data_IF_243868098824
#
_entry.id   IF_243868098824
#
_cell.length_a   1.000
_cell.length_b   1.000
_cell.length_c   1.000
_cell.angle_alpha   90.00
_cell.angle_beta   90.00
_cell.angle_gamma   90.00
#
_symmetry.space_group_name_H-M   'P 1'
#
loop_
_entity.id
_entity.type
_entity.pdbx_description
1 polymer ?
#
# COMPACT_ATOMS: atom_id res chain seq x y z
N UNK A 1 -37.47 37.49 -59.67
CA UNK A 1 -37.66 36.38 -59.71
C UNK A 1 -37.34 35.05 -60.85
N UNK A 2 -37.19 33.86 -60.30
CA UNK A 2 -36.76 33.15 -61.37
C UNK A 2 -37.80 32.00 -60.91
N UNK A 3 -39.15 31.74 -61.49
CA UNK A 3 -40.12 30.89 -61.67
C UNK A 3 -41.18 31.80 -60.64
N UNK A 4 -41.99 30.88 -60.31
CA UNK A 4 -43.13 30.87 -59.84
C UNK A 4 -43.43 29.78 -58.61
N UNK A 5 -44.17 30.14 -57.20
CA UNK A 5 -44.09 28.74 -56.14
C UNK A 5 -44.78 27.67 -56.99
N UNK A 6 -44.02 26.85 -56.94
CA UNK A 6 -44.74 25.13 -57.46
C UNK A 6 -43.43 25.63 -59.17
N UNK A 7 -43.27 25.92 -59.70
CA UNK A 7 -42.88 25.75 -60.85
C UNK A 7 -41.59 27.60 -60.87
N UNK A 8 -40.58 26.55 -60.06
CA UNK A 8 -39.27 27.15 -60.11
C UNK A 8 -38.37 26.52 -61.46
N UNK A 9 -37.36 27.68 -61.88
CA UNK A 9 -36.47 27.08 -62.41
C UNK A 9 -35.17 27.04 -61.72
N UNK A 10 -34.16 26.17 -62.81
CA UNK A 10 -32.50 25.70 -62.18
C UNK A 10 -31.73 27.21 -63.01
N UNK A 11 -31.17 27.55 -61.85
CA UNK A 11 -29.53 29.36 -62.08
C UNK A 11 -28.55 28.32 -61.80
N UNK A 12 -27.47 28.56 -63.15
CA UNK A 12 -26.45 27.82 -62.87
C UNK A 12 -25.28 29.64 -62.88
N UNK A 13 -24.44 29.29 -61.82
CA UNK A 13 -23.50 30.57 -61.90
C UNK A 13 -22.22 29.89 -61.91
N UNK A 14 -21.62 30.32 -62.91
CA UNK A 14 -20.77 29.56 -63.38
C UNK A 14 -19.20 30.23 -63.35
N UNK A 15 -18.46 29.59 -62.76
CA UNK A 15 -16.86 29.93 -62.23
C UNK A 15 -15.95 30.36 -63.99
N UNK A 16 -14.48 30.61 -63.59
CA UNK A 16 -13.94 31.00 -64.67
C UNK A 16 -12.87 29.25 -65.05
N UNK A 17 -13.16 28.49 -63.94
CA UNK A 17 -12.78 27.51 -64.16
C UNK A 17 -13.73 26.28 -64.45
N UNK A 18 -13.51 25.28 -65.45
CA UNK A 18 -14.70 24.49 -65.68
C UNK A 18 -14.72 23.35 -64.99
N UNK A 19 -16.72 23.27 -65.11
CA UNK A 19 -16.63 22.24 -63.85
C UNK A 19 -17.12 22.91 -62.32
N UNK A 20 -16.58 24.20 -62.15
CA UNK A 20 -16.27 24.58 -61.04
C UNK A 20 -18.43 25.81 -61.28
N UNK A 21 -19.12 25.83 -59.95
CA UNK A 21 -20.41 26.11 -60.28
C UNK A 21 -21.31 25.69 -59.10
N UNK A 22 -22.08 27.45 -59.32
CA UNK A 22 -23.28 27.04 -57.95
C UNK A 22 -24.28 26.49 -59.06
N UNK A 23 -24.91 26.17 -58.74
CA UNK A 23 -26.35 25.43 -59.40
C UNK A 23 -27.46 25.55 -58.34
N UNK A 24 -28.52 26.28 -58.63
CA UNK A 24 -30.12 26.11 -57.96
C UNK A 24 -30.67 25.42 -58.84
N UNK A 25 -30.73 23.47 -58.23
CA UNK A 25 -31.72 22.95 -58.84
C UNK A 25 -32.90 22.99 -57.94
N UNK A 26 -34.09 23.49 -59.17
CA UNK A 26 -35.49 23.80 -58.75
C UNK A 26 -36.19 22.24 -58.61
N UNK A 27 -35.56 21.06 -58.92
CA UNK A 27 -36.33 20.05 -59.11
C UNK A 27 -36.22 19.72 -57.36
N UNK A 28 -34.79 19.89 -56.84
CA UNK A 28 -34.57 19.23 -55.63
C UNK A 28 -34.44 19.89 -54.43
N UNK A 29 -34.97 21.13 -54.73
CA UNK A 29 -35.11 22.51 -53.69
C UNK A 29 -33.90 22.79 -53.02
N UNK A 30 -32.64 22.47 -54.41
CA UNK A 30 -31.59 22.39 -53.44
C UNK A 30 -30.23 23.67 -53.99
N UNK A 31 -29.48 23.87 -53.22
CA UNK A 31 -28.16 24.72 -53.47
C UNK A 31 -27.58 24.18 -53.67
N UNK A 32 -26.63 24.18 -54.55
CA UNK A 32 -25.21 23.20 -54.99
C UNK A 32 -24.40 23.86 -55.57
N UNK A 33 -23.14 22.99 -54.76
CA UNK A 33 -21.84 23.89 -55.08
C UNK A 33 -21.30 22.44 -55.16
N UNK A 34 -20.72 22.42 -56.55
CA UNK A 34 -19.22 21.31 -57.45
C UNK A 34 -18.14 21.27 -56.35
N UNK A 35 -17.78 20.12 -56.62
CA UNK A 35 -16.45 20.05 -56.18
C UNK A 35 -15.33 21.45 -56.43
N UNK A 36 -14.59 21.70 -55.17
CA UNK A 36 -13.75 22.55 -55.09
C UNK A 36 -14.58 24.50 -55.51
N UNK A 37 -16.09 24.12 -56.02
CA UNK A 37 -16.44 25.59 -55.52
C UNK A 37 -16.53 25.71 -54.00
N UNK A 38 -16.32 27.11 -53.58
CA UNK A 38 -16.40 27.39 -52.35
C UNK A 38 -17.53 28.47 -51.62
N UNK A 39 -17.83 28.11 -50.46
CA UNK A 39 -18.80 29.62 -49.95
C UNK A 39 -17.35 30.16 -49.04
N UNK A 40 -17.05 31.28 -49.49
CA UNK A 40 -16.43 32.30 -48.72
C UNK A 40 -16.70 33.52 -47.89
N UNK A 41 -16.34 33.43 -46.38
CA UNK A 41 -17.28 34.31 -45.57
C UNK A 41 -16.15 35.12 -45.09
N UNK A 42 -15.99 36.73 -45.25
CA UNK A 42 -14.95 37.46 -44.98
C UNK A 42 -14.34 38.09 -46.13
N UNK A 43 -13.87 39.27 -46.11
CA UNK A 43 -13.15 40.10 -46.82
C UNK A 43 -11.82 39.20 -47.61
N UNK A 44 -11.46 39.06 -46.25
CA UNK A 44 -9.90 37.84 -47.14
C UNK A 44 -10.17 36.36 -47.82
N UNK A 45 -11.52 36.09 -47.18
CA UNK A 45 -12.13 34.67 -47.19
C UNK A 45 -11.70 34.12 -46.26
N UNK A 46 -12.03 34.56 -44.94
CA UNK A 46 -11.31 33.91 -43.75
C UNK A 46 -12.29 32.82 -43.15
N UNK A 47 -13.31 32.13 -43.69
CA UNK A 47 -13.98 31.11 -43.37
C UNK A 47 -14.43 30.21 -44.74
N UNK A 48 -14.24 29.30 -44.88
CA UNK A 48 -14.44 28.60 -46.46
C UNK A 48 -15.21 27.11 -46.00
N UNK A 49 -16.32 26.63 -46.62
CA UNK A 49 -16.90 25.57 -46.93
C UNK A 49 -16.76 25.01 -48.16
N UNK A 50 -16.41 23.72 -48.15
CA UNK A 50 -16.32 23.36 -49.95
C UNK A 50 -15.91 21.89 -49.63
N UNK A 51 -16.54 21.30 -50.78
CA UNK A 51 -15.33 19.74 -50.82
C UNK A 51 -14.68 19.61 -51.95
N UNK A 52 -13.55 18.83 -51.81
CA UNK A 52 -12.47 18.94 -52.77
C UNK A 52 -12.71 17.35 -53.92
N UNK A 53 -14.21 17.08 -53.75
CA UNK A 53 -14.34 15.55 -54.60
C UNK A 53 -13.72 14.13 -53.82
N UNK A 54 -13.30 14.69 -52.12
CA UNK A 54 -12.94 13.27 -51.43
C UNK A 54 -13.61 13.59 -50.16
N UNK A 55 -13.33 15.17 -49.96
CA UNK A 55 -13.38 15.34 -47.83
C UNK A 55 -14.06 16.91 -48.08
N UNK A 56 -14.67 16.86 -47.11
CA UNK A 56 -15.85 18.15 -46.64
C UNK A 56 -14.83 18.97 -45.76
N UNK A 57 -14.96 20.38 -45.93
CA UNK A 57 -13.85 21.30 -45.32
C UNK A 57 -15.07 22.49 -44.79
N UNK A 58 -14.29 22.76 -43.39
CA UNK A 58 -15.04 24.01 -42.84
C UNK A 58 -13.51 24.71 -42.03
N UNK A 59 -12.95 25.40 -43.22
CA UNK A 59 -11.71 25.87 -43.23
C UNK A 59 -11.66 27.62 -42.47
N UNK A 60 -11.23 27.76 -41.44
CA UNK A 60 -11.34 29.17 -40.81
C UNK A 60 -9.75 29.47 -40.49
N UNK A 61 -9.54 30.47 -41.66
CA UNK A 61 -7.73 31.03 -41.53
C UNK A 61 -7.50 32.34 -40.76
N UNK A 62 -8.08 32.99 -40.03
CA UNK A 62 -8.26 34.08 -38.98
C UNK A 62 -9.48 34.46 -37.92
N UNK A 63 -8.64 34.39 -36.78
CA UNK A 63 -9.31 34.16 -35.47
C UNK A 63 -10.09 32.98 -35.27
N UNK A 64 -11.07 32.70 -34.62
CA UNK A 64 -11.70 31.37 -33.53
C UNK A 64 -13.33 30.86 -34.63
N UNK A 65 -13.16 30.14 -34.72
CA UNK A 65 -14.54 29.18 -34.99
C UNK A 65 -15.06 29.14 -33.34
N UNK A 66 -16.18 29.54 -33.46
CA UNK A 66 -17.60 29.63 -32.32
C UNK A 66 -18.62 28.76 -33.01
N UNK A 67 -19.06 27.94 -31.97
CA UNK A 67 -19.65 27.05 -32.53
C UNK A 67 -20.79 27.09 -30.72
N UNK A 68 -22.05 27.58 -31.37
CA UNK A 68 -22.74 27.92 -30.17
C UNK A 68 -23.93 27.34 -30.38
N UNK A 69 -24.99 26.59 -28.98
CA UNK A 69 -25.86 26.43 -28.65
C UNK A 69 -26.96 27.47 -27.57
N UNK A 70 -27.71 27.86 -28.09
CA UNK A 70 -28.90 28.84 -27.59
C UNK A 70 -29.89 28.81 -26.90
N UNK A 71 -30.42 27.53 -27.29
CA UNK A 71 -31.84 26.73 -26.92
C UNK A 71 -31.52 26.13 -25.19
N UNK A 72 -32.47 26.64 -24.50
CA UNK A 72 -32.20 26.05 -23.12
C UNK A 72 -32.31 24.86 -23.33
N UNK A 73 -31.22 24.02 -22.46
CA UNK A 73 -30.76 22.60 -22.12
C UNK A 73 -30.67 21.05 -23.40
N UNK A 74 -29.91 22.61 -24.54
CA UNK A 74 -29.07 22.08 -25.92
C UNK A 74 -27.99 22.07 -26.26
N UNK A 75 -28.12 20.31 -26.67
CA UNK A 75 -26.37 20.01 -27.04
C UNK A 75 -25.53 20.29 -28.41
N UNK A 76 -24.18 20.51 -28.35
CA UNK A 76 -23.75 20.39 -29.82
C UNK A 76 -23.28 18.79 -29.36
N UNK A 77 -23.48 17.96 -30.55
CA UNK A 77 -22.95 16.58 -30.64
C UNK A 77 -22.38 16.47 -31.66
N UNK A 78 -21.55 15.35 -31.58
CA UNK A 78 -20.50 14.86 -32.69
C UNK A 78 -21.08 13.50 -33.09
N UNK A 79 -21.59 12.83 -34.46
CA UNK A 79 -21.66 11.95 -34.47
C UNK A 79 -20.64 11.00 -35.26
N UNK A 80 -20.40 10.42 -35.50
CA UNK A 80 -18.99 9.58 -36.82
C UNK A 80 -20.10 7.64 -36.74
N UNK A 81 -19.38 7.08 -38.14
CA UNK A 81 -20.13 5.75 -38.45
C UNK A 81 -19.99 5.13 -37.01
N UNK A 82 -20.57 3.58 -37.15
CA UNK A 82 -21.09 2.53 -36.27
C UNK A 82 -20.32 1.79 -36.54
N UNK A 83 -19.29 1.57 -37.39
CA UNK A 83 -19.05 0.55 -37.96
C UNK A 83 -19.96 -0.21 -38.90
N UNK A 84 -21.52 0.28 -39.25
CA UNK A 84 -21.87 -0.96 -39.68
C UNK A 84 -23.21 -0.54 -40.80
N UNK A 85 -22.74 0.81 -40.89
CA UNK A 85 -23.39 1.46 -41.96
C UNK A 85 -24.59 2.40 -41.03
N UNK A 86 -24.44 2.54 -39.95
CA UNK A 86 -25.31 3.45 -39.23
C UNK A 86 -24.44 4.96 -38.79
N UNK A 87 -24.77 5.91 -37.69
CA UNK A 87 -24.06 6.60 -36.62
C UNK A 87 -24.32 5.87 -35.32
N UNK A 88 -22.86 6.91 -34.45
CA UNK A 88 -23.01 6.82 -33.39
C UNK A 88 -22.60 7.93 -32.69
N UNK A 89 -23.02 8.20 -31.53
CA UNK A 89 -22.58 9.55 -30.66
C UNK A 89 -21.04 9.40 -30.00
N UNK A 90 -19.96 10.06 -30.76
CA UNK A 90 -18.84 10.05 -30.07
C UNK A 90 -18.23 10.98 -28.78
N UNK A 91 -19.54 12.55 -29.29
CA UNK A 91 -18.71 13.24 -28.33
C UNK A 91 -19.75 14.76 -28.19
N UNK A 92 -20.17 14.79 -27.02
CA UNK A 92 -21.72 15.91 -26.18
C UNK A 92 -21.33 16.79 -25.53
N UNK A 93 -21.54 18.35 -25.50
CA UNK A 93 -21.56 19.19 -24.91
C UNK A 93 -22.74 19.26 -24.93
N UNK A 94 -23.11 19.04 -23.33
CA UNK A 94 -24.42 18.63 -23.05
C UNK A 94 -24.81 19.63 -22.04
N UNK A 95 -25.65 20.44 -22.54
CA UNK A 95 -25.99 22.44 -22.17
C UNK A 95 -26.90 22.00 -20.71
N UNK A 96 -27.83 20.58 -20.33
CA UNK A 96 -28.70 20.64 -19.58
C UNK A 96 -27.80 20.18 -18.01
N UNK A 97 -26.33 19.81 -18.52
CA UNK A 97 -25.71 18.94 -17.60
C UNK A 97 -24.49 19.53 -17.33
N UNK A 98 -24.42 20.68 -17.90
CA UNK A 98 -23.03 21.21 -18.10
C UNK A 98 -21.89 20.60 -18.12
N UNK A 99 -21.61 19.52 -18.97
CA UNK A 99 -20.98 18.17 -19.03
C UNK A 99 -20.05 18.20 -20.36
N UNK A 100 -19.36 17.94 -20.67
CA UNK A 100 -18.75 16.92 -21.96
C UNK A 100 -18.86 15.24 -21.98
N UNK A 101 -19.40 15.06 -22.54
CA UNK A 101 -19.75 13.43 -22.29
C UNK A 101 -18.82 13.10 -23.37
N UNK A 102 -18.01 11.75 -23.21
CA UNK A 102 -17.37 10.97 -24.05
C UNK A 102 -18.61 9.33 -24.02
N UNK A 103 -18.86 9.18 -25.64
CA UNK A 103 -19.95 7.87 -25.38
C UNK A 103 -18.93 6.73 -25.89
N UNK A 104 -17.66 6.79 -26.49
CA UNK A 104 -16.33 6.10 -27.02
C UNK A 104 -15.11 6.25 -26.17
N UNK A 105 -14.52 5.10 -26.26
CA UNK A 105 -13.02 5.70 -25.38
C UNK A 105 -11.95 7.06 -26.00
N UNK A 106 -11.36 7.78 -25.37
CA UNK A 106 -10.61 8.57 -25.39
C UNK A 106 -9.05 7.87 -25.51
N UNK A 107 -8.62 7.77 -26.45
CA UNK A 107 -7.02 7.60 -26.60
C UNK A 107 -6.24 8.68 -26.26
N UNK A 108 -5.39 8.82 -25.47
CA UNK A 108 -3.89 10.01 -25.49
C UNK A 108 -2.70 8.90 -25.42
N UNK A 109 -2.47 9.35 -27.21
CA UNK A 109 -1.34 8.88 -27.50
C UNK A 109 -0.11 8.69 -26.50
N UNK A 110 1.45 8.30 -26.63
CA UNK A 110 2.30 7.91 -26.01
C UNK A 110 2.96 9.28 -25.69
N UNK A 111 3.32 9.91 -24.65
CA UNK A 111 3.47 11.33 -24.45
C UNK A 111 2.48 12.46 -24.54
N UNK A 112 1.31 11.88 -24.69
CA UNK A 112 0.00 12.54 -24.49
C UNK A 112 -0.16 12.82 -23.07
N UNK A 113 -0.34 13.95 -22.16
CA UNK A 113 -1.17 14.12 -20.91
C UNK A 113 -2.55 14.39 -20.83
N UNK A 114 -2.88 13.60 -20.16
CA UNK A 114 -4.66 13.88 -19.55
C UNK A 114 -4.24 14.95 -18.06
N UNK A 115 -4.16 16.26 -18.53
CA UNK A 115 -4.14 17.17 -17.50
C UNK A 115 -5.31 17.57 -17.00
N UNK A 116 -4.98 17.99 -15.53
CA UNK A 116 -5.82 18.17 -14.72
C UNK A 116 -5.39 20.08 -13.66
N UNK A 117 -5.93 20.98 -13.71
CA UNK A 117 -6.16 22.45 -12.92
C UNK A 117 -4.87 22.95 -13.70
N UNK A 118 -4.88 24.70 -13.49
CA UNK A 118 -4.45 25.62 -14.34
C UNK A 118 -2.57 25.30 -14.26
N UNK A 119 -1.75 24.72 -15.20
CA UNK A 119 -0.63 24.89 -15.22
C UNK A 119 -0.13 22.94 -15.50
N UNK A 120 -1.68 21.98 -15.36
CA UNK A 120 -1.20 20.67 -15.72
C UNK A 120 -0.44 20.38 -13.93
N UNK A 121 -1.43 20.66 -12.93
CA UNK A 121 -1.00 20.19 -11.31
C UNK A 121 -0.99 18.88 -11.28
N UNK A 122 -1.91 18.06 -11.88
CA UNK A 122 -2.18 17.04 -11.65
C UNK A 122 -2.17 16.33 -13.15
N UNK A 123 -1.89 15.12 -13.86
CA UNK A 123 -1.76 14.78 -14.73
C UNK A 123 -1.55 13.18 -14.64
N UNK A 124 -1.78 12.60 -15.64
CA UNK A 124 -2.08 10.93 -16.28
C UNK A 124 -0.98 10.84 -17.70
N UNK A 125 -0.47 10.23 -17.45
CA UNK A 125 0.48 9.78 -18.90
C UNK A 125 1.21 8.34 -18.91
N UNK A 126 0.94 7.79 -20.36
CA UNK A 126 2.06 6.71 -20.85
C UNK A 126 3.29 7.45 -21.56
N UNK A 127 4.80 6.76 -21.61
CA UNK A 127 5.30 7.10 -22.60
C UNK A 127 6.09 6.27 -23.17
N UNK A 128 5.42 5.32 -23.25
CA UNK A 128 5.54 4.01 -23.95
C UNK A 128 6.18 3.39 -23.76
N UNK A 129 6.53 3.05 -22.34
CA UNK A 129 6.65 2.19 -21.51
C UNK A 129 6.61 2.14 -20.11
N UNK A 130 5.95 2.90 -19.48
CA UNK A 130 5.78 3.03 -18.10
C UNK A 130 4.38 3.86 -18.00
N UNK A 131 3.53 3.90 -17.28
CA UNK A 131 2.14 4.86 -17.17
C UNK A 131 2.72 5.47 -15.83
N UNK A 132 2.15 6.97 -15.51
CA UNK A 132 2.54 7.55 -14.08
C UNK A 132 1.02 8.22 -13.79
N UNK A 133 0.95 8.55 -12.37
CA UNK A 133 0.09 9.55 -11.85
C UNK A 133 0.94 10.35 -11.03
N UNK A 134 1.11 11.48 -12.16
CA UNK A 134 1.71 12.91 -10.97
C UNK A 134 0.92 13.46 -10.67
N UNK A 135 1.39 14.08 -8.99
CA UNK A 135 0.58 15.59 -8.51
C UNK A 135 1.99 16.35 -8.02
N UNK A 136 1.59 17.77 -8.59
CA UNK A 136 2.81 18.44 -8.59
C UNK A 136 2.45 19.16 -7.32
N UNK A 137 1.17 19.86 -6.82
CA UNK A 137 1.23 20.54 -5.72
C UNK A 137 0.32 19.82 -5.15
N UNK A 138 0.23 20.48 -3.79
CA UNK A 138 -0.76 19.70 -2.23
C UNK A 138 -0.68 18.08 -2.49
N UNK A 139 -1.45 17.28 -2.05
CA UNK A 139 -1.69 15.87 -1.57
C UNK A 139 -2.47 15.51 -2.76
N UNK A 140 -2.03 14.12 -3.16
CA UNK A 140 -2.49 13.62 -4.29
C UNK A 140 -3.30 11.91 -3.05
N UNK A 141 -4.93 12.41 -3.09
CA UNK A 141 -5.60 11.64 -2.29
C UNK A 141 -6.30 10.59 -3.09
N UNK A 142 -6.21 9.33 -2.75
CA UNK A 142 -6.97 8.20 -3.43
C UNK A 142 -7.91 8.13 -2.11
N UNK A 143 -9.52 8.06 -2.47
CA UNK A 143 -10.04 7.45 -1.34
C UNK A 143 -11.29 7.13 -2.24
N UNK A 144 -11.46 5.78 -1.71
CA UNK A 144 -13.02 4.76 -1.72
C UNK A 144 -14.35 5.03 -1.30
N UNK A 145 -15.45 5.66 -1.15
CA UNK A 145 -16.59 6.34 -0.50
C UNK A 145 -17.64 5.41 -0.20
N UNK A 146 -17.37 4.13 -1.16
CA UNK A 146 -18.46 2.99 -0.65
C UNK A 146 -18.87 2.61 0.56
N UNK A 147 -19.75 2.41 1.23
CA UNK A 147 -19.53 1.65 2.37
C UNK A 147 -18.56 0.01 2.34
N UNK A 148 -17.70 0.01 3.32
CA UNK A 148 -17.35 -1.31 3.45
C UNK A 148 -16.72 -1.44 1.99
N UNK A 149 -16.16 -1.04 0.76
CA UNK A 149 -15.60 -0.60 -0.09
C UNK A 149 -13.81 -0.47 0.52
N UNK A 150 -13.12 -1.40 -0.02
CA UNK A 150 -11.57 -1.44 -0.24
C UNK A 150 -11.03 -0.44 -0.97
N UNK A 151 -9.34 -0.08 -1.03
CA UNK A 151 -8.66 0.72 -1.88
C UNK A 151 -7.81 -1.02 -2.25
N UNK A 152 -7.58 -1.43 -2.78
CA UNK A 152 -7.29 -2.51 -3.47
C UNK A 152 -5.84 -2.38 -4.59
N UNK A 153 -4.57 -2.79 -4.06
CA UNK A 153 -2.80 -2.91 -5.13
C UNK A 153 -2.89 -4.57 -5.34
N UNK A 154 -2.87 -4.21 -6.63
CA UNK A 154 -2.56 -5.63 -7.40
C UNK A 154 -1.15 -5.50 -8.44
N UNK A 155 -0.01 -6.69 -8.50
CA UNK A 155 0.39 -6.66 -9.23
C UNK A 155 0.76 -8.21 -9.95
N UNK A 156 1.20 -8.15 -10.86
CA UNK A 156 1.97 -9.58 -11.40
C UNK A 156 1.90 -10.47 -10.50
N UNK A 157 1.65 -11.66 -10.72
CA UNK A 157 1.28 -13.23 -9.48
C UNK A 157 2.51 -14.13 -10.40
N UNK A 158 3.30 -13.43 -11.33
CA UNK A 158 4.35 -14.58 -11.79
C UNK A 158 4.07 -15.43 -12.95
N UNK A 159 2.80 -15.65 -13.20
CA UNK A 159 2.41 -16.27 -13.96
C UNK A 159 1.27 -15.94 -15.06
N UNK A 160 1.32 -14.62 -15.18
CA UNK A 160 0.30 -14.16 -16.03
C UNK A 160 -1.14 -13.83 -15.93
N UNK A 161 -1.16 -14.01 -14.19
CA UNK A 161 -2.28 -13.01 -13.79
C UNK A 161 -2.03 -12.24 -12.48
N UNK A 162 -2.71 -11.73 -11.94
CA UNK A 162 -2.59 -9.93 -11.26
C UNK A 162 -3.16 -11.03 -9.67
N UNK A 163 -1.95 -10.37 -8.88
CA UNK A 163 -2.86 -10.94 -7.27
C UNK A 163 -2.59 -9.56 -6.67
N UNK A 164 -3.41 -9.53 -5.28
CA UNK A 164 -3.28 -8.69 -4.51
C UNK A 164 -1.72 -8.31 -3.43
N UNK A 165 -1.44 -7.23 -3.15
CA UNK A 165 -0.39 -7.17 -2.48
C UNK A 165 -0.66 -6.53 -1.36
N UNK A 166 -1.39 -5.68 -1.42
CA UNK A 166 -1.72 -4.38 0.02
C UNK A 166 -3.06 -4.13 -0.79
N UNK A 167 -4.25 -4.06 0.91
CA UNK A 167 -4.93 -3.40 0.48
C UNK A 167 -5.30 -2.37 1.73
N UNK A 168 -6.24 -1.60 1.94
CA UNK A 168 -7.03 -0.65 2.59
C UNK A 168 -8.14 -1.17 2.54
N UNK A 169 -8.47 -2.29 4.07
CA UNK A 169 -9.93 -2.76 4.01
C UNK A 169 -11.35 -1.65 4.94
N UNK A 170 -12.09 -1.66 3.78
CA UNK A 170 -12.79 -0.69 4.13
C UNK A 170 -14.10 -1.48 5.53
N UNK A 171 -14.02 -2.55 5.47
CA UNK A 171 -15.25 -3.11 6.12
C UNK A 171 -14.20 -3.38 7.48
N UNK A 172 -13.34 -3.86 7.77
CA UNK A 172 -12.33 -4.14 8.90
C UNK A 172 -11.57 -3.04 9.46
N UNK A 173 -11.52 -2.25 8.37
CA UNK A 173 -10.70 -0.75 8.90
C UNK A 173 -8.98 -0.99 9.32
N UNK A 174 -8.74 -2.12 8.43
CA UNK A 174 -7.47 -2.36 8.69
C UNK A 174 -6.30 -2.22 7.66
N UNK A 175 -5.15 -2.19 7.55
CA UNK A 175 -3.89 -2.69 6.20
C UNK A 175 -3.86 -3.49 6.40
N UNK A 176 -4.26 -4.88 4.96
CA UNK A 176 -3.42 -5.39 5.00
C UNK A 176 -2.83 -5.84 3.89
N UNK A 177 -1.92 -6.35 4.46
CA UNK A 177 -0.71 -6.97 3.37
C UNK A 177 -0.79 -8.55 3.06
N UNK A 178 -1.03 -8.45 1.74
CA UNK A 178 -1.12 -10.35 1.46
C UNK A 178 -0.01 -10.92 1.10
N UNK A 179 1.54 -10.20 0.89
CA UNK A 179 2.13 -10.75 0.83
C UNK A 179 3.68 -9.73 2.08
N UNK A 180 4.55 -10.57 1.95
CA UNK A 180 5.87 -10.26 2.60
C UNK A 180 6.07 -8.88 2.44
N UNK A 181 6.32 -8.18 3.47
CA UNK A 181 7.01 -6.74 3.31
C UNK A 181 8.44 -7.19 3.93
N UNK A 182 9.06 -6.39 3.11
CA UNK A 182 10.71 -6.81 3.16
C UNK A 182 11.08 -5.29 2.93
N UNK A 183 11.93 -5.12 4.57
CA UNK A 183 12.63 -3.58 4.57
C UNK A 183 13.55 -4.13 4.46
N UNK A 184 14.54 -3.31 3.54
CA UNK A 184 15.69 -3.56 3.09
C UNK A 184 16.81 -3.18 4.65
N UNK A 185 18.51 -3.40 4.71
CA UNK A 185 19.08 -3.50 5.52
C UNK A 185 18.84 -1.81 5.64
N UNK A 186 19.32 -1.66 6.83
CA UNK A 186 19.03 -0.37 8.11
C UNK A 186 18.02 0.13 7.84
N UNK A 187 16.56 0.20 7.14
CA UNK A 187 15.20 0.24 7.40
C UNK A 187 14.46 -0.05 8.35
N UNK A 188 13.64 0.59 9.16
CA UNK A 188 12.96 0.33 10.00
C UNK A 188 11.79 0.23 10.29
N UNK A 189 11.35 -0.92 10.98
CA UNK A 189 9.33 -0.45 11.16
C UNK A 189 9.36 -0.02 12.79
N UNK A 190 8.96 1.34 12.64
CA UNK A 190 8.89 2.19 13.36
C UNK A 190 7.40 2.45 13.86
N UNK A 191 7.21 2.12 15.69
CA UNK A 191 6.06 2.47 15.74
C UNK A 191 5.90 3.60 17.34
N UNK A 192 4.85 4.18 17.53
CA UNK A 192 4.92 5.37 18.40
C UNK A 192 5.36 6.59 17.68
N UNK A 193 4.62 7.23 18.11
CA UNK A 193 4.64 9.00 17.45
C UNK A 193 6.49 9.65 17.79
N UNK A 194 6.96 9.19 17.99
CA UNK A 194 8.65 9.12 18.76
C UNK A 194 9.64 8.24 18.25
N UNK A 195 9.08 7.02 17.24
CA UNK A 195 9.52 5.91 16.60
C UNK A 195 9.87 4.89 18.49
N UNK A 196 9.34 4.84 18.77
CA UNK A 196 9.47 4.60 20.55
C UNK A 196 10.11 3.07 20.53
N UNK A 197 9.44 2.35 19.67
CA UNK A 197 9.65 0.50 19.00
C UNK A 197 10.01 0.91 18.08
N UNK A 198 11.23 -0.09 17.59
CA UNK A 198 12.04 -0.19 16.32
C UNK A 198 12.09 -1.44 16.09
N UNK A 199 12.12 -1.78 14.97
CA UNK A 199 12.72 -3.94 14.56
C UNK A 199 13.49 -3.13 13.04
N UNK A 200 14.79 -4.01 13.28
CA UNK A 200 15.32 -3.60 11.84
C UNK A 200 16.62 -5.27 11.80
N UNK A 201 16.95 -4.75 10.99
CA UNK A 201 18.56 -5.38 10.06
C UNK A 201 19.35 -4.64 9.71
N UNK A 202 20.71 -4.51 10.29
CA UNK A 202 21.54 -3.70 10.18
C UNK A 202 22.55 -4.87 8.91
N UNK A 203 22.21 -5.68 8.44
CA UNK A 203 23.21 -6.13 7.68
C UNK A 203 24.13 -7.29 8.35
N UNK A 204 24.09 -7.40 9.53
CA UNK A 204 24.61 -8.65 10.31
C UNK A 204 23.83 -8.93 11.11
N UNK A 205 23.39 -8.22 12.23
CA UNK A 205 22.36 -8.56 13.61
C UNK A 205 20.97 -7.54 13.66
N UNK A 206 20.10 -9.00 13.91
CA UNK A 206 18.57 -8.29 14.04
C UNK A 206 18.15 -7.46 15.30
N UNK A 207 17.36 -6.32 15.68
CA UNK A 207 17.21 -5.64 17.05
C UNK A 207 15.49 -5.40 17.17
N UNK A 208 15.50 -5.80 17.99
CA UNK A 208 14.07 -5.59 18.81
C UNK A 208 14.38 -4.10 20.15
N UNK A 209 14.21 -2.84 19.48
CA UNK A 209 15.05 -1.59 20.01
C UNK A 209 13.69 -0.65 20.43
N UNK A 210 13.65 -0.78 21.59
CA UNK A 210 13.00 0.27 22.70
C UNK A 210 13.62 1.39 22.71
N UNK A 211 13.23 2.67 22.22
CA UNK A 211 14.00 3.58 22.13
C UNK A 211 12.99 4.85 23.30
N UNK A 212 12.28 4.17 23.60
CA UNK A 212 10.93 5.65 24.79
C UNK A 212 12.02 5.49 26.25
N UNK A 213 12.12 7.29 26.35
CA UNK A 213 12.42 7.20 27.53
C UNK A 213 11.69 7.44 28.78
N UNK A 214 11.87 6.39 29.65
CA UNK A 214 10.51 5.94 30.45
C UNK A 214 9.61 4.84 30.57
N UNK A 215 9.37 3.86 29.26
CA UNK A 215 8.79 3.05 28.96
C UNK A 215 9.56 1.47 28.81
N UNK A 216 8.70 0.40 29.23
CA UNK A 216 9.29 -0.69 29.33
C UNK A 216 9.05 -1.42 28.39
N UNK A 217 9.85 -2.75 27.79
CA UNK A 217 9.57 -3.38 26.55
C UNK A 217 8.74 -4.55 27.43
N UNK A 218 7.93 -4.70 27.16
CA UNK A 218 7.06 -5.91 27.44
C UNK A 218 6.93 -7.36 26.63
N UNK A 219 7.72 -8.13 26.81
CA UNK A 219 7.23 -9.49 25.91
C UNK A 219 6.59 -10.25 26.59
N UNK A 220 5.23 -10.62 26.36
CA UNK A 220 4.44 -11.55 26.92
C UNK A 220 3.29 -12.03 26.28
N UNK A 221 2.98 -13.28 26.77
CA UNK A 221 1.73 -14.69 26.69
C UNK A 221 0.84 -14.44 27.10
N UNK A 222 -0.62 -13.85 26.59
CA UNK A 222 -1.63 -13.61 27.85
C UNK A 222 -2.48 -14.89 27.70
N UNK A 223 -2.06 -15.93 26.65
CA UNK A 223 -3.30 -17.51 27.02
C UNK A 223 -2.68 -18.19 27.97
N UNK A 224 -3.75 -18.80 28.92
CA UNK A 224 -3.62 -19.77 29.83
C UNK A 224 -2.93 -20.79 28.75
N UNK A 225 -1.79 -21.53 30.11
CA UNK A 225 -0.61 -22.50 29.89
C UNK A 225 0.24 -22.43 28.78
N UNK A 226 0.14 -21.54 28.60
CA UNK A 226 1.31 -20.78 27.29
C UNK A 226 2.98 -20.50 27.73
N UNK A 227 3.87 -20.21 27.31
CA UNK A 227 5.36 -20.24 27.45
C UNK A 227 5.67 -19.02 26.83
N UNK A 228 6.79 -18.44 27.47
CA UNK A 228 7.82 -18.10 26.39
C UNK A 228 8.92 -18.48 26.58
N UNK A 229 9.20 -18.83 25.24
CA UNK A 229 10.48 -19.94 24.92
C UNK A 229 11.77 -18.83 24.20
N UNK A 230 12.83 -19.25 25.06
CA UNK A 230 13.64 -19.01 24.29
C UNK A 230 14.91 -20.04 23.56
N UNK A 231 15.32 -20.21 22.31
CA UNK A 231 15.64 -20.65 21.36
C UNK A 231 17.11 -20.41 20.63
N UNK A 232 17.93 -21.19 20.72
CA UNK A 232 19.13 -20.74 20.17
C UNK A 232 19.78 -22.29 18.97
N UNK A 233 20.39 -21.98 18.44
CA UNK A 233 21.35 -22.83 17.75
C UNK A 233 21.49 -24.03 19.02
N UNK A 234 21.51 -25.66 18.47
CA UNK A 234 22.31 -26.66 19.68
C UNK A 234 23.73 -26.84 19.59
N UNK A 235 24.49 -26.42 18.55
CA UNK A 235 25.71 -26.30 17.90
C UNK A 235 25.74 -27.26 16.59
N UNK A 236 24.71 -27.85 16.62
CA UNK A 236 24.72 -28.96 15.17
C UNK A 236 23.70 -28.50 14.31
N UNK A 237 23.37 -27.52 14.18
CA UNK A 237 22.38 -26.51 13.17
C UNK A 237 21.07 -26.96 13.40
N UNK A 238 20.74 -27.41 15.25
CA UNK A 238 19.18 -27.85 15.20
C UNK A 238 18.74 -26.60 16.42
N UNK A 239 17.49 -26.17 16.69
CA UNK A 239 16.87 -25.70 17.51
C UNK A 239 16.79 -26.48 18.77
N UNK A 240 17.50 -25.48 19.96
CA UNK A 240 16.98 -26.01 21.42
C UNK A 240 16.33 -24.91 22.22
N UNK A 241 16.01 -25.55 23.25
CA UNK A 241 15.42 -24.67 23.83
C UNK A 241 16.14 -24.12 25.18
N UNK A 242 17.17 -22.81 25.63
CA UNK A 242 17.91 -22.71 26.11
C UNK A 242 17.47 -22.63 28.28
N UNK A 243 15.87 -21.44 28.06
CA UNK A 243 15.69 -21.18 29.23
C UNK A 243 13.70 -20.89 28.64
N UNK A 244 12.78 -21.13 29.27
CA UNK A 244 11.71 -20.61 29.30
C UNK A 244 11.07 -19.89 30.20
N UNK A 245 9.99 -19.07 30.00
CA UNK A 245 8.91 -18.99 31.05
C UNK A 245 7.85 -19.72 31.20
N UNK A 246 7.93 -20.67 32.53
CA UNK A 246 6.59 -21.87 31.97
C UNK A 246 5.16 -21.07 32.42
N UNK A 247 4.89 -20.74 32.15
CA UNK A 247 2.76 -20.52 32.52
C UNK A 247 2.51 -21.55 32.61
N UNK A 248 2.29 -22.99 32.31
CA UNK A 248 1.72 -24.32 32.18
C UNK A 248 1.84 -24.72 33.45
N UNK A 249 3.25 -24.56 34.29
CA UNK A 249 3.33 -24.84 36.01
C UNK A 249 3.26 -23.78 36.38
N UNK A 250 3.07 -22.63 36.23
CA UNK A 250 2.51 -21.11 37.32
C UNK A 250 0.92 -21.93 38.08
N UNK A 251 1.25 -21.68 39.21
CA UNK A 251 -0.24 -21.91 40.38
C UNK A 251 -0.17 -20.42 40.65
N UNK A 252 -1.67 -20.21 40.93
CA UNK A 252 -2.30 -18.93 41.09
C UNK A 252 -3.23 -19.81 42.16
N UNK A 253 -3.28 -19.19 43.22
CA UNK A 253 -4.31 -19.78 44.93
C UNK A 253 -5.20 -18.99 44.85
N UNK A 254 -4.69 -17.72 44.22
CA UNK A 254 -6.10 -16.53 44.76
C UNK A 254 -5.34 -15.05 45.13
N UNK A 255 -4.51 -15.50 45.81
CA UNK A 255 -3.19 -14.72 46.28
C UNK A 255 -2.62 -13.80 45.67
N UNK A 256 -1.81 -12.63 46.38
CA UNK A 256 -1.22 -11.83 45.90
C UNK A 256 0.50 -12.66 45.29
N UNK A 257 0.56 -13.91 45.97
CA UNK A 257 2.01 -14.68 45.80
C UNK A 257 1.69 -16.25 44.84
N UNK A 258 2.28 -16.03 43.80
CA UNK A 258 2.09 -16.70 42.78
C UNK A 258 3.27 -17.80 42.37
N UNK A 259 3.09 -18.84 41.93
CA UNK A 259 4.56 -19.52 41.84
C UNK A 259 4.74 -19.40 40.45
N UNK A 260 5.32 -18.55 40.27
CA UNK A 260 6.26 -18.42 38.89
C UNK A 260 7.45 -19.37 38.48
N UNK A 261 7.63 -19.71 37.62
CA UNK A 261 8.90 -21.06 37.00
C UNK A 261 9.52 -19.94 35.98
N UNK A 262 10.85 -19.98 36.02
CA UNK A 262 11.85 -19.55 35.07
C UNK A 262 12.36 -21.31 35.29
N UNK A 263 12.23 -21.98 33.84
CA UNK A 263 12.64 -23.24 33.83
C UNK A 263 13.85 -23.73 32.63
N UNK A 264 15.16 -24.02 33.10
CA UNK A 264 16.39 -24.81 31.97
C UNK A 264 16.28 -26.24 32.12
N UNK A 265 15.64 -26.47 30.65
CA UNK A 265 15.56 -27.88 30.72
C UNK A 265 17.51 -29.09 30.96
N UNK A 266 17.14 -29.98 30.94
CA UNK A 266 17.93 -31.00 31.24
C UNK A 266 19.36 -30.62 30.78
N UNK A 267 20.27 -30.54 31.27
CA UNK A 267 21.48 -30.28 30.53
C UNK A 267 21.66 -28.66 29.80
N UNK A 268 20.52 -27.58 29.92
CA UNK A 268 20.72 -26.59 30.33
C UNK A 268 21.66 -25.91 31.36
N UNK A 269 22.32 -24.97 31.77
CA UNK A 269 23.27 -24.70 32.46
C UNK A 269 22.60 -22.99 32.61
N UNK A 270 22.56 -22.53 33.48
CA UNK A 270 23.02 -21.35 34.30
C UNK A 270 24.26 -20.83 34.18
N UNK A 271 25.19 -20.13 33.63
CA UNK A 271 26.72 -20.06 33.65
C UNK A 271 27.05 -18.37 33.75
N UNK A 272 27.85 -18.33 34.84
CA UNK A 272 28.30 -16.85 35.66
C UNK A 272 30.22 -16.76 34.97
N UNK A 273 30.51 -15.75 34.93
CA UNK A 273 31.73 -15.22 34.45
C UNK A 273 31.90 -15.48 33.06
N UNK A 274 33.21 -14.71 32.40
CA UNK A 274 32.82 -14.79 31.17
C UNK A 274 33.44 -15.74 30.23
N UNK A 275 34.59 -17.32 30.71
CA UNK A 275 35.04 -17.85 30.66
C UNK A 275 33.60 -18.99 31.32
N UNK A 276 32.82 -19.10 31.31
CA UNK A 276 31.92 -19.83 32.57
C UNK A 276 32.27 -20.47 33.55
N UNK A 277 32.68 -20.05 34.13
CA UNK A 277 33.83 -19.94 35.38
C UNK A 277 32.84 -21.08 36.37
N UNK A 278 31.54 -20.63 36.68
CA UNK A 278 30.81 -21.30 37.62
C UNK A 278 29.47 -21.93 36.69
N UNK A 279 29.12 -23.07 37.08
CA UNK A 279 27.52 -23.66 36.31
C UNK A 279 26.74 -24.35 37.33
N UNK A 280 25.33 -24.18 37.12
CA UNK A 280 24.63 -24.82 38.15
C UNK A 280 23.44 -25.01 36.65
N UNK A 281 23.45 -26.70 36.89
CA UNK A 281 22.53 -27.15 36.31
C UNK A 281 22.14 -28.76 36.54
N UNK A 282 21.59 -29.59 35.93
CA UNK A 282 20.48 -30.51 36.06
C UNK A 282 21.17 -31.32 34.86
N UNK A 283 21.33 -32.52 34.84
CA UNK A 283 21.44 -33.57 33.68
C UNK A 283 20.49 -34.49 33.06
N UNK A 284 19.53 -34.23 34.00
CA UNK A 284 18.06 -35.52 34.24
C UNK A 284 17.89 -36.75 35.05
N UNK A 285 19.60 -36.71 36.11
CA UNK A 285 19.80 -37.34 37.59
C UNK A 285 20.36 -36.57 38.29
N UNK A 286 21.00 -35.88 37.71
CA UNK A 286 22.07 -34.80 39.20
C UNK A 286 21.96 -33.49 38.98
N UNK A 287 21.72 -32.44 40.18
CA UNK A 287 21.74 -31.24 40.23
C UNK A 287 23.37 -30.74 40.67
N UNK A 288 23.81 -29.80 39.98
CA UNK A 288 25.86 -29.81 40.63
C UNK A 288 25.84 -28.07 40.06
N UNK A 289 26.59 -27.65 41.02
CA UNK A 289 27.65 -26.01 41.27
C UNK A 289 28.27 -26.34 41.04
N UNK A 290 29.14 -26.09 39.87
CA UNK A 290 30.25 -26.82 39.64
C UNK A 290 31.35 -25.26 39.45
N UNK A 291 32.23 -25.23 40.13
CA UNK A 291 32.66 -24.03 40.36
C UNK A 291 34.30 -24.54 39.98
N UNK A 292 34.55 -23.33 38.75
CA UNK A 292 36.50 -24.24 37.72
C UNK A 292 37.26 -23.01 38.33
N UNK A 293 37.00 -21.73 38.86
CA UNK A 293 38.06 -20.48 39.07
C UNK A 293 38.47 -20.24 40.28
N UNK A 294 38.72 -20.07 41.17
CA UNK A 294 38.72 -19.22 42.36
C UNK A 294 37.94 -19.70 43.79
N UNK A 295 37.68 -19.81 44.59
CA UNK A 295 36.77 -20.09 45.76
C UNK A 295 35.78 -19.95 45.65
N UNK A 296 34.63 -21.13 46.14
CA UNK A 296 33.08 -20.95 46.11
C UNK A 296 32.76 -20.95 47.46
N UNK A 297 32.49 -19.12 47.37
CA UNK A 297 31.76 -19.37 49.07
C UNK A 297 30.34 -19.03 49.13
N UNK A 298 29.80 -20.06 50.08
CA UNK A 298 28.31 -19.75 50.60
C UNK A 298 28.38 -19.15 51.69
N UNK A 299 27.81 -17.31 51.57
CA UNK A 299 28.29 -16.52 52.90
C UNK A 299 26.61 -16.09 53.58
N UNK A 300 25.91 -15.92 54.41
CA UNK A 300 25.04 -15.35 54.72
C UNK A 300 25.45 -14.22 55.53
N UNK A 301 24.61 -13.05 55.12
CA UNK A 301 24.98 -11.46 56.12
C UNK A 301 23.97 -11.43 57.03
N UNK A 302 22.56 -12.41 57.00
CA UNK A 302 21.99 -11.58 58.00
C UNK A 302 22.50 -12.08 59.64
N UNK A 303 21.78 -11.19 60.39
CA UNK A 303 22.47 -11.48 61.97
C UNK A 303 21.52 -12.66 62.44
N UNK A 304 22.68 -12.94 63.23
CA UNK A 304 21.89 -14.56 63.97
C UNK A 304 21.36 -15.61 63.33
N UNK A 305 21.73 -15.84 61.96
CA UNK A 305 21.07 -17.21 61.13
C UNK A 305 22.06 -17.39 60.10
N UNK A 306 21.86 -18.84 60.26
CA UNK A 306 22.71 -19.76 60.00
C UNK A 306 23.15 -20.31 58.30
N UNK A 307 23.89 -21.54 57.84
CA UNK A 307 23.85 -21.89 56.98
C UNK A 307 23.59 -23.43 57.25
N UNK A 308 22.65 -24.10 56.70
CA UNK A 308 22.43 -25.08 56.97
C UNK A 308 22.18 -25.94 56.23
N UNK A 309 22.91 -27.17 56.16
CA UNK A 309 22.57 -27.93 55.28
C UNK A 309 21.94 -29.47 55.60
N UNK A 310 20.79 -29.53 54.87
CA UNK A 310 19.94 -30.93 55.14
C UNK A 310 19.61 -31.62 54.09
N UNK A 311 19.58 -33.05 54.39
CA UNK A 311 19.31 -34.54 53.15
C UNK A 311 18.45 -34.75 53.91
N UNK A 312 17.86 -35.55 53.31
CA UNK A 312 16.61 -36.75 53.20
C UNK A 312 17.29 -38.01 54.45
N UNK A 313 15.92 -37.94 55.23
CA UNK A 313 16.20 -38.55 56.88
C UNK A 313 15.65 -40.19 56.75
N UNK A 314 15.94 -40.59 55.19
CA UNK A 314 15.01 -42.14 55.12
C UNK A 314 13.99 -42.73 54.89
N UNK A 315 13.19 -41.79 55.46
CA UNK A 315 12.07 -41.66 55.16
C UNK A 315 11.04 -40.82 55.05
N UNK A 316 10.82 -40.07 54.27
CA UNK A 316 10.88 -39.19 53.01
C UNK A 316 10.50 -37.84 53.77
N UNK A 317 11.51 -37.52 54.84
CA UNK A 317 11.42 -35.94 55.53
C UNK A 317 12.72 -35.68 55.16
N UNK A 318 13.41 -34.25 55.62
CA UNK A 318 14.72 -33.94 55.71
C UNK A 318 15.00 -34.03 57.12
N UNK A 319 16.32 -34.16 57.35
CA UNK A 319 17.30 -33.89 58.80
C UNK A 319 18.34 -32.95 58.00
N UNK A 320 18.54 -32.41 59.35
CA UNK A 320 19.83 -31.21 59.48
C UNK A 320 20.92 -32.02 59.38
N UNK A 321 22.02 -31.93 58.73
CA UNK A 321 23.26 -33.33 59.00
C UNK A 321 24.42 -31.94 59.62
N UNK A 322 24.47 -30.90 59.28
CA UNK A 322 25.03 -30.07 59.72
C UNK A 322 25.24 -28.56 59.30
N UNK A 323 25.35 -27.37 60.26
CA UNK A 323 24.87 -25.85 59.73
C UNK A 323 26.60 -25.20 60.74
N UNK A 324 26.84 -23.96 59.86
CA UNK A 324 27.17 -22.84 60.42
C UNK A 324 26.61 -21.73 61.04
N UNK A 325 26.76 -22.05 62.43
CA UNK A 325 25.85 -21.13 63.49
C UNK A 325 26.29 -19.40 63.48
N UNK A 326 25.57 -18.88 62.88
CA UNK A 326 26.00 -17.30 62.92
C UNK A 326 25.44 -16.92 64.37
N UNK A 327 25.00 -17.30 65.10
CA UNK A 327 25.00 -16.23 66.69
C UNK A 327 25.84 -17.14 67.20
N UNK A 328 26.77 -17.81 67.19
CA UNK A 328 28.19 -18.49 68.02
C UNK A 328 29.34 -18.36 67.52
N UNK A 329 29.61 -17.36 66.78
CA UNK A 329 31.08 -16.38 66.12
C UNK A 329 30.58 -15.47 67.27
N UNK A 330 31.42 -15.62 68.36
CA UNK A 330 32.33 -14.44 69.15
C UNK A 330 33.57 -13.88 68.19
N UNK A 331 33.24 -12.50 68.09
CA UNK A 331 33.92 -11.87 66.89
C UNK A 331 35.30 -11.72 68.27
N UNK A 332 36.62 -12.13 67.44
CA UNK A 332 37.77 -12.44 67.36
C UNK A 332 38.33 -10.98 66.78
#
# INVERSE_FOLDING_TARGET
NFGTDGNGHDVILRGGTSGRFLHWDASQDSLEFTDDAKIKIGTGADLQLYHDGSNSYIDNSTGNINIRQFTDDGDIRIYNDDGSGGTTEYLRVDGGQEKILFYNHSEHQDNVQAQFGNGGDMYLQHDGADSVIINKTGNLTISNQTNDGDIIFKSDDGAGGTTEYFRLDGSEGYNIASKHIMLENSVELRLGGGADLQLHHDGSNSYIHNTNNGGHLYIQVDQTDKDILFQSDDGSGNMATYFYLDGSSATHDGSATTGLYTNWPDKSAITLGTEHDLHIKHNGTDTTFDNYVGDLKFINYANDKDIVFQSDDGSGGTETYFFLDGSASSGS
#
